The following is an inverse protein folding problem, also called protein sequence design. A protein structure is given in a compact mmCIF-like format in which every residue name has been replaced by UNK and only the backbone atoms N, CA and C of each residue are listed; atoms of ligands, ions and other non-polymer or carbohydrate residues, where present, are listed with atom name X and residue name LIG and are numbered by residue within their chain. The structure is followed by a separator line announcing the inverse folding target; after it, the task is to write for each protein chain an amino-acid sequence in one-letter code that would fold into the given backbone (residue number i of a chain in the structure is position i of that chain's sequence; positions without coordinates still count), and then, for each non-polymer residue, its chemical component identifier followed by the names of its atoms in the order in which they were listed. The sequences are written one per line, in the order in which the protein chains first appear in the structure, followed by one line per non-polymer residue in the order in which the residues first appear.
data_IF_106689218573
#
_entry.id   IF_106689218573
#
_cell.length_a   1.000
_cell.length_b   1.000
_cell.length_c   1.000
_cell.angle_alpha   90.00
_cell.angle_beta   90.00
_cell.angle_gamma   90.00
#
_symmetry.space_group_name_H-M   'P 1'
#
loop_
_entity.id
_entity.type
_entity.pdbx_description
1 polymer ?
#
# COMPACT_ATOMS: atom_id res chain seq x y z
N UNK A 1 20.85 17.41 17.24
CA UNK A 1 19.71 16.57 16.04
C UNK A 1 20.10 15.75 15.10
N UNK A 2 21.49 16.38 13.83
CA UNK A 2 21.95 15.08 13.23
C UNK A 2 22.08 14.33 13.72
N UNK A 3 22.89 13.96 14.60
CA UNK A 3 23.16 12.77 15.62
C UNK A 3 22.54 12.12 15.85
N UNK A 4 21.19 12.48 16.29
CA UNK A 4 20.26 11.71 17.17
C UNK A 4 19.07 11.73 16.58
N UNK A 5 18.71 12.10 15.30
CA UNK A 5 17.80 11.51 13.74
C UNK A 5 19.04 10.28 12.98
N UNK A 6 20.57 10.74 13.43
CA UNK A 6 20.88 9.48 12.29
C UNK A 6 20.69 8.10 13.38
N UNK A 7 20.81 8.07 14.35
CA UNK A 7 20.37 7.25 15.33
C UNK A 7 18.88 6.60 15.32
N UNK A 8 17.74 7.20 15.35
CA UNK A 8 16.75 7.04 15.04
C UNK A 8 16.60 6.42 13.69
N UNK A 9 17.33 6.96 13.03
CA UNK A 9 17.06 6.31 11.27
C UNK A 9 18.01 4.83 11.39
N UNK A 10 18.64 4.40 12.55
CA UNK A 10 19.25 3.40 12.49
C UNK A 10 18.16 2.20 13.29
N UNK A 11 17.24 3.30 14.73
CA UNK A 11 16.37 2.21 14.65
C UNK A 11 14.93 2.32 13.82
N UNK A 12 14.51 2.87 13.11
CA UNK A 12 13.44 2.70 11.92
C UNK A 12 13.65 1.51 11.04
N UNK A 13 15.16 2.09 10.55
CA UNK A 13 15.80 1.15 9.85
C UNK A 13 15.55 -0.68 10.05
N UNK A 14 15.80 -1.10 11.80
CA UNK A 14 15.55 -2.33 12.36
C UNK A 14 14.23 -2.63 12.79
N UNK A 15 13.16 -1.95 12.69
CA UNK A 15 11.75 -2.12 13.18
C UNK A 15 10.90 -2.24 12.04
N UNK A 16 11.01 -1.01 10.89
CA UNK A 16 10.59 -0.91 9.94
C UNK A 16 10.36 -2.21 8.89
N UNK A 17 10.61 -2.96 8.91
CA UNK A 17 11.01 -4.03 7.78
C UNK A 17 10.77 -4.55 6.77
N UNK A 18 9.34 -3.61 6.58
CA UNK A 18 8.36 -3.68 5.22
C UNK A 18 8.15 -2.96 4.48
N UNK A 19 8.73 -2.56 3.17
CA UNK A 19 7.27 -1.43 2.14
C UNK A 19 6.52 -2.03 1.54
N UNK A 20 5.38 -0.98 2.04
CA UNK A 20 4.12 -1.28 1.38
C UNK A 20 4.09 0.22 0.35
N UNK A 21 3.62 -0.47 -0.84
CA UNK A 21 3.27 1.02 -1.54
C UNK A 21 2.17 1.09 -1.64
N UNK A 22 0.26 0.33 -1.52
CA UNK A 22 -0.72 1.12 -1.18
C UNK A 22 -1.11 1.95 0.02
N UNK A 23 -1.41 3.33 -0.78
CA UNK A 23 -2.52 3.79 0.65
C UNK A 23 -3.93 2.91 0.15
N UNK A 24 -5.18 3.12 1.18
CA UNK A 24 -6.16 2.30 0.92
C UNK A 24 -7.42 3.42 1.09
N UNK A 25 -8.21 3.50 0.00
CA UNK A 25 -8.98 4.70 0.95
C UNK A 25 -10.73 4.20 0.46
N UNK A 26 -11.36 4.72 1.43
CA UNK A 26 -12.73 4.17 1.43
C UNK A 26 -13.33 5.33 0.08
N UNK A 27 -12.70 6.46 -0.36
CA UNK A 27 -13.16 7.15 -1.66
C UNK A 27 -12.42 8.22 -2.20
N UNK A 28 -12.43 8.81 -3.51
CA UNK A 28 -11.81 9.80 -3.52
C UNK A 28 -11.82 11.32 -2.66
N UNK A 29 -11.15 11.45 -2.12
CA UNK A 29 -11.45 12.75 -1.77
C UNK A 29 -10.15 13.16 0.03
N UNK A 30 -10.78 14.57 0.16
CA UNK A 30 -10.19 14.44 1.79
C UNK A 30 -10.62 14.09 2.76
N UNK A 31 -11.76 13.61 2.80
CA UNK A 31 -12.54 13.69 4.11
C UNK A 31 -13.04 12.09 4.08
N UNK A 32 -12.12 11.80 2.83
CA UNK A 32 -12.20 10.02 2.50
C UNK A 32 -11.49 9.06 4.05
N UNK A 33 -12.38 7.93 4.34
CA UNK A 33 -11.87 7.46 5.50
C UNK A 33 -10.59 6.54 4.71
N UNK A 34 -9.34 6.31 5.39
CA UNK A 34 -8.05 5.66 4.99
C UNK A 34 -8.12 4.16 5.87
N UNK A 35 -8.28 3.37 5.22
CA UNK A 35 -8.00 1.92 5.76
C UNK A 35 -7.04 1.18 5.97
N UNK A 36 -5.57 1.69 5.34
CA UNK A 36 -4.46 1.39 4.80
C UNK A 36 -3.39 2.15 4.90
N UNK A 37 -2.61 2.83 5.19
CA UNK A 37 -1.54 3.87 4.87
C UNK A 37 -0.15 3.06 4.05
N UNK A 38 0.46 3.29 3.33
CA UNK A 38 1.66 3.16 2.43
C UNK A 38 2.92 3.19 3.29
N UNK A 39 3.92 2.34 3.35
CA UNK A 39 5.27 3.03 3.83
C UNK A 39 5.58 2.89 3.02
N UNK A 40 6.07 3.51 2.12
CA UNK A 40 7.07 3.90 1.04
C UNK A 40 7.94 4.91 1.49
N UNK A 41 8.99 5.04 0.61
CA UNK A 41 10.19 6.06 0.28
C UNK A 41 9.03 7.57 1.05
N UNK A 42 8.39 7.70 0.64
CA UNK A 42 7.53 9.18 0.81
C UNK A 42 7.56 9.47 2.35
N UNK A 43 7.15 8.14 2.88
CA UNK A 43 6.36 8.12 4.19
C UNK A 43 7.63 8.34 5.04
N UNK A 44 8.91 7.60 4.86
CA UNK A 44 10.06 8.09 5.39
C UNK A 44 10.90 9.20 5.43
N UNK A 45 10.71 10.00 4.42
CA UNK A 45 10.30 11.43 4.72
C UNK A 45 9.90 12.14 4.99
N UNK A 46 8.75 11.49 4.91
CA UNK A 46 7.59 12.38 6.51
C UNK A 46 7.96 12.33 7.73
N UNK A 47 8.51 10.62 8.49
CA UNK A 47 8.80 10.60 9.29
C UNK A 47 9.76 11.29 9.83
N UNK A 48 10.94 11.39 8.88
CA UNK A 48 12.35 11.68 9.19
C UNK A 48 11.78 13.58 9.91
N UNK A 49 11.47 14.36 8.74
CA UNK A 49 10.39 15.66 9.51
C UNK A 49 9.85 15.66 10.73
N UNK A 50 8.99 14.77 10.73
CA UNK A 50 7.98 14.55 12.26
C UNK A 50 9.34 14.49 13.26
N UNK A 51 10.31 13.61 13.02
CA UNK A 51 11.16 13.26 14.16
C UNK A 51 11.99 14.70 14.26
N UNK A 52 12.44 15.44 13.61
CA UNK A 52 13.00 16.95 13.11
C UNK A 52 12.59 17.51 13.92
N UNK A 53 11.49 17.99 14.05
CA UNK A 53 10.04 18.70 14.43
C UNK A 53 10.08 18.18 16.55
N UNK A 54 10.08 17.09 16.30
CA UNK A 54 9.85 16.46 18.10
C UNK A 54 11.57 16.77 18.55
N UNK A 55 12.86 17.27 17.78
CA UNK A 55 13.86 17.69 18.44
C UNK A 55 14.26 19.11 18.00
N UNK A 56 12.48 19.98 18.15
CA UNK A 56 13.23 21.26 18.20
C UNK A 56 13.28 22.05 17.03
N UNK A 57 13.10 21.56 15.78
CA UNK A 57 13.69 21.85 14.26
C UNK A 57 12.35 22.69 13.69
N UNK A 58 13.00 23.56 13.65
CA UNK A 58 11.69 25.09 12.90
C UNK A 58 11.98 24.63 11.24
N UNK A 59 10.60 23.36 10.53
CA UNK A 59 10.92 23.34 9.24
C UNK A 59 10.13 24.28 8.85
N UNK A 60 10.54 25.48 7.58
CA UNK A 60 9.78 25.97 6.62
C UNK A 60 10.25 25.69 5.42
N UNK A 61 9.15 25.65 4.42
CA UNK A 61 9.79 25.79 3.09
C UNK A 61 9.18 26.97 2.10
N UNK A 62 9.88 27.47 1.64
CA UNK A 62 9.59 28.29 0.44
C UNK A 62 8.93 28.06 -0.57
N UNK A 63 8.65 26.78 -1.04
CA UNK A 63 8.17 26.06 -1.69
C UNK A 63 7.31 24.79 -1.72
N UNK A 64 6.00 24.81 -2.07
CA UNK A 64 5.41 23.34 -1.78
C UNK A 64 5.86 22.54 -1.96
N UNK A 65 5.66 21.35 -1.35
CA UNK A 65 6.65 19.67 -1.35
C UNK A 65 5.11 19.11 -1.70
N UNK A 66 5.27 18.32 -2.73
CA UNK A 66 4.48 17.57 -3.70
C UNK A 66 5.37 16.19 -3.38
N UNK A 67 4.24 14.97 -3.27
CA UNK A 67 4.74 13.78 -3.09
C UNK A 67 3.86 12.76 -4.37
N UNK A 68 4.67 11.79 -4.98
CA UNK A 68 3.39 11.00 -5.26
C UNK A 68 2.76 9.96 -4.16
N UNK A 69 1.25 9.61 -4.48
CA UNK A 69 0.59 8.85 -3.90
C UNK A 69 0.17 7.53 -4.77
N UNK A 70 -0.21 6.43 -4.52
CA UNK A 70 -1.24 5.42 -5.15
C UNK A 70 -1.56 5.22 -4.85
N UNK A 71 -3.23 5.38 -4.83
CA UNK A 71 -4.32 4.90 -3.95
C UNK A 71 -5.13 3.69 -4.80
N UNK A 72 -5.57 2.42 -4.14
CA UNK A 72 -6.76 1.78 -4.20
C UNK A 72 -7.76 2.55 -3.52
N UNK A 73 -8.79 2.36 -3.91
CA UNK A 73 -10.22 2.76 -3.30
C UNK A 73 -10.78 1.62 -2.84
N UNK A 74 -11.88 1.23 -2.04
CA UNK A 74 -12.36 0.03 -1.41
C UNK A 74 -13.51 0.30 -0.75
N UNK A 75 -14.56 -0.39 -0.22
CA UNK A 75 -15.33 -0.59 0.91
C UNK A 75 -14.42 -1.11 2.32
N UNK A 76 -15.26 -1.50 3.00
CA UNK A 76 -14.41 -1.97 4.17
C UNK A 76 -13.61 -2.83 4.05
N UNK A 77 -12.42 -3.04 4.40
CA UNK A 77 -11.59 -4.17 4.21
C UNK A 77 -12.06 -5.38 5.14
N UNK A 78 -11.98 -6.35 4.23
CA UNK A 78 -12.51 -8.14 5.03
C UNK A 78 -11.64 -8.63 5.23
N UNK A 79 -11.04 -8.95 6.48
CA UNK A 79 -9.83 -10.01 7.03
C UNK A 79 -10.17 -11.57 6.93
N UNK A 80 -8.99 -11.91 6.22
CA UNK A 80 -9.01 -13.20 5.87
C UNK A 80 -8.23 -14.15 6.43
N UNK A 81 -7.23 -13.94 7.07
CA UNK A 81 -6.16 -14.26 8.29
C UNK A 81 -4.57 -14.36 7.53
N UNK A 82 -3.75 -15.35 8.21
CA UNK A 82 -2.37 -14.76 8.09
C UNK A 82 -1.76 -16.31 6.91
N UNK A 83 -1.04 -16.35 6.92
CA UNK A 83 0.08 -17.17 6.19
C UNK A 83 -0.77 -19.11 6.28
N UNK A 84 -1.69 -19.04 7.36
CA UNK A 84 -2.00 -20.47 7.65
C UNK A 84 -3.57 -20.62 6.49
N UNK A 85 -3.72 -19.94 6.27
CA UNK A 85 -4.60 -19.69 4.79
C UNK A 85 -4.14 -20.61 4.16
N UNK A 86 -2.70 -20.88 3.60
CA UNK A 86 -1.91 -21.82 2.37
C UNK A 86 -2.08 -23.55 3.23
N UNK A 87 -2.32 -23.45 4.28
CA UNK A 87 -1.98 -24.38 5.66
C UNK A 87 -3.13 -25.74 5.70
N UNK A 88 -4.36 -25.06 5.46
CA UNK A 88 -5.65 -25.73 6.18
C UNK A 88 -6.59 -25.87 4.87
N UNK A 89 -6.80 -26.97 4.79
CA UNK A 89 -7.85 -27.97 3.94
C UNK A 89 -9.07 -27.57 3.49
N UNK A 90 -9.65 -26.71 4.55
CA UNK A 90 -10.91 -25.97 4.74
C UNK A 90 -10.56 -24.65 3.62
N UNK A 91 -9.57 -24.20 3.41
CA UNK A 91 -9.18 -22.49 2.82
C UNK A 91 -8.31 -23.03 1.71
N UNK A 92 -8.63 -24.30 1.29
CA UNK A 92 -8.08 -24.45 -0.11
C UNK A 92 -8.61 -23.68 -1.30
N UNK A 93 -9.82 -23.24 -1.44
CA UNK A 93 -10.16 -22.53 -2.72
C UNK A 93 -9.99 -21.09 -2.49
N UNK A 94 -9.62 -20.43 -1.18
CA UNK A 94 -9.60 -19.01 -0.91
C UNK A 94 -8.19 -19.15 -1.79
N UNK A 95 -7.12 -19.88 -0.82
CA UNK A 95 -5.76 -19.90 -1.29
C UNK A 95 -5.29 -19.74 -2.79
N UNK A 96 -6.48 -20.61 -3.05
CA UNK A 96 -6.41 -20.98 -4.64
C UNK A 96 -6.65 -19.45 -5.31
N UNK A 97 -7.07 -19.06 -4.96
CA UNK A 97 -7.74 -18.07 -5.92
C UNK A 97 -7.18 -16.45 -5.34
N UNK A 98 -6.15 -16.30 -3.87
CA UNK A 98 -4.77 -15.79 -3.82
C UNK A 98 -3.84 -15.96 -4.28
N UNK A 99 -3.12 -17.28 -4.72
CA UNK A 99 -2.12 -17.46 -5.76
C UNK A 99 -2.79 -17.31 -6.80
N UNK A 100 -4.10 -17.39 -7.46
CA UNK A 100 -4.32 -16.89 -8.64
C UNK A 100 -3.92 -15.59 -9.62
N UNK A 101 -4.24 -14.96 -8.06
CA UNK A 101 -4.58 -13.31 -8.37
C UNK A 101 -3.06 -12.75 -8.94
N UNK A 102 -1.99 -13.26 -7.50
CA UNK A 102 -0.80 -12.89 -7.22
C UNK A 102 0.05 -13.31 -9.02
N UNK A 103 -0.40 -14.25 -9.04
CA UNK A 103 0.21 -14.82 -10.39
C UNK A 103 0.27 -14.34 -11.71
N UNK A 104 -1.10 -13.57 -11.94
CA UNK A 104 -1.30 -12.22 -12.87
C UNK A 104 -0.10 -11.02 -12.72
N UNK A 105 0.87 -10.80 -11.42
CA UNK A 105 1.29 -9.44 -11.34
C UNK A 105 2.94 -9.57 -11.21
N UNK A 106 2.95 -11.41 -11.35
CA UNK A 106 4.37 -11.63 -12.01
C UNK A 106 5.35 -11.61 -12.82
N UNK A 107 6.53 -11.34 -13.04
CA UNK A 107 7.03 -11.45 -13.92
C UNK A 107 6.90 -12.60 -15.76
N UNK A 108 6.60 -11.62 -16.89
CA UNK A 108 5.94 -12.66 -17.69
C UNK A 108 7.40 -12.84 -19.21
N UNK A 109 7.05 -14.37 -19.18
CA UNK A 109 8.02 -14.06 -20.33
C UNK A 109 7.75 -13.59 -21.54
N UNK A 110 6.38 -13.66 -21.63
CA UNK A 110 5.87 -13.73 -23.01
C UNK A 110 4.91 -12.32 -23.33
N UNK A 111 4.73 -11.76 -24.52
CA UNK A 111 4.02 -10.19 -24.31
C UNK A 111 2.18 -11.17 -24.15
N UNK A 112 2.32 -12.46 -24.97
CA UNK A 112 1.31 -13.21 -24.77
C UNK A 112 0.47 -13.19 -23.16
N UNK A 113 1.52 -13.60 -22.63
CA UNK A 113 1.02 -13.67 -21.17
C UNK A 113 1.05 -12.88 -20.50
N UNK A 114 1.75 -11.77 -20.54
CA UNK A 114 1.54 -10.70 -20.10
C UNK A 114 -0.17 -9.88 -20.37
N UNK A 115 -0.33 -10.12 -21.36
CA UNK A 115 -1.90 -9.72 -21.97
C UNK A 115 -2.94 -10.18 -21.09
N UNK A 116 -2.94 -11.84 -20.89
CA UNK A 116 -3.72 -13.00 -20.29
C UNK A 116 -3.78 -12.46 -19.10
N UNK A 117 -2.32 -12.16 -18.34
CA UNK A 117 -2.44 -12.07 -16.53
C UNK A 117 -3.03 -10.34 -16.70
N UNK A 118 -2.86 -9.40 -18.09
CA UNK A 118 -3.49 -7.89 -17.57
C UNK A 118 -5.03 -8.18 -17.55
N UNK A 119 -5.47 -9.28 -18.31
CA UNK A 119 -7.14 -9.76 -18.94
C UNK A 119 -7.40 -9.85 -17.32
N UNK A 120 -7.07 -11.13 -16.67
CA UNK A 120 -7.13 -11.89 -15.55
C UNK A 120 -7.12 -10.61 -14.20
N UNK A 121 -6.53 -9.69 -14.21
CA UNK A 121 -6.44 -8.83 -13.02
C UNK A 121 -7.31 -7.84 -13.05
N UNK A 122 -7.42 -7.20 -14.63
CA UNK A 122 -8.79 -6.59 -14.71
C UNK A 122 -10.21 -7.56 -14.29
N UNK A 123 -10.40 -8.10 -15.03
CA UNK A 123 -11.23 -9.04 -14.51
C UNK A 123 -11.80 -8.77 -12.84
N UNK A 124 -10.46 -9.56 -12.47
CA UNK A 124 -10.79 -9.34 -10.39
C UNK A 124 -10.78 -8.69 -10.21
N UNK A 125 -10.05 -7.40 -10.62
CA UNK A 125 -10.40 -6.17 -9.53
C UNK A 125 -11.66 -5.01 -10.21
N UNK A 126 -12.07 -5.25 -11.59
CA UNK A 126 -12.94 -4.18 -11.96
C UNK A 126 -14.26 -4.82 -12.04
N UNK A 127 -14.67 -6.07 -12.77
CA UNK A 127 -15.73 -6.88 -12.86
C UNK A 127 -15.95 -7.52 -11.65
N UNK A 128 -15.28 -8.36 -10.80
CA UNK A 128 -14.91 -9.20 -9.76
C UNK A 128 -15.38 -8.26 -8.15
N UNK A 129 -14.80 -6.86 -8.33
CA UNK A 129 -14.66 -6.07 -7.59
C UNK A 129 -13.69 -6.76 -6.19
N UNK A 130 -12.49 -7.47 -6.48
CA UNK A 130 -11.47 -8.13 -5.61
C UNK A 130 -10.17 -7.27 -5.91
N UNK A 131 -9.74 -7.28 -4.33
CA UNK A 131 -8.08 -6.86 -4.60
C UNK A 131 -7.62 -7.61 -3.31
N UNK A 132 -6.39 -8.46 -3.40
CA UNK A 132 -6.00 -9.07 -2.41
C UNK A 132 -4.90 -8.50 -1.74
N UNK A 133 -5.29 -7.89 -0.80
CA UNK A 133 -3.78 -7.39 -0.43
C UNK A 133 -3.41 -7.86 1.14
N UNK A 134 -1.92 -7.62 0.79
CA UNK A 134 -1.00 -8.23 2.25
C UNK A 134 -0.49 -7.34 3.10
N UNK A 135 -1.12 -6.86 3.83
CA UNK A 135 -0.41 -5.77 4.92
C UNK A 135 -0.42 -6.53 6.40
N UNK A 136 0.76 -6.07 7.42
CA UNK A 136 1.18 -6.21 8.30
C UNK A 136 1.39 -8.28 8.05
N UNK A 137 2.22 -8.68 7.59
CA UNK A 137 1.97 -10.18 7.19
C UNK A 137 0.54 -11.01 7.26
N UNK A 138 -0.79 -10.24 7.06
CA UNK A 138 -1.89 -10.89 7.10
C UNK A 138 -2.66 -10.68 5.33
N UNK A 139 -3.39 -11.29 5.05
CA UNK A 139 -4.26 -11.42 3.81
C UNK A 139 -6.00 -10.31 4.35
N UNK A 140 -6.07 -9.07 3.30
CA UNK A 140 -7.01 -8.48 3.50
C UNK A 140 -7.90 -8.84 2.05
N UNK A 141 -8.98 -9.05 1.36
CA UNK A 141 -10.03 -8.30 0.79
C UNK A 141 -10.53 -7.04 0.50
N UNK A 142 -10.30 -6.73 -0.15
CA UNK A 142 -10.55 -5.43 -0.38
C UNK A 142 -11.95 -5.05 -1.41
N UNK A 143 -13.18 -5.23 -1.53
CA UNK A 143 -14.47 -4.64 -1.93
C UNK A 143 -13.91 -3.86 -2.70
N UNK A 144 -13.31 -3.23 -3.95
CA UNK A 144 -13.01 -2.30 -4.96
C UNK A 144 -14.25 -1.65 -5.42
N UNK A 145 -13.38 -0.19 -5.03
CA UNK A 145 -15.04 1.06 -5.87
C UNK A 145 -13.79 1.53 -6.55
N UNK A 146 -14.51 2.03 -7.83
CA UNK A 146 -14.63 2.92 -8.64
C UNK A 146 -13.65 4.05 -8.04
N UNK A 147 -12.92 5.23 -8.13
CA UNK A 147 -11.64 4.76 -9.46
C UNK A 147 -11.16 3.41 -9.89
N UNK A 148 -10.70 2.46 -8.75
CA UNK A 148 -10.28 1.63 -8.28
C UNK A 148 -8.85 1.82 -8.22
N UNK A 149 -7.87 2.46 -8.96
CA UNK A 149 -6.44 2.94 -9.08
C UNK A 149 -6.79 4.57 -9.13
N UNK A 150 -5.67 5.14 -8.32
CA UNK A 150 -4.93 6.54 -8.88
C UNK A 150 -4.02 6.73 -8.27
N UNK A 151 -3.15 6.79 -9.57
CA UNK A 151 -1.58 7.42 -9.24
C UNK A 151 -2.01 9.31 -9.17
N UNK A 152 -1.45 9.97 -7.97
CA UNK A 152 -1.48 11.49 -7.36
C UNK A 152 -0.36 12.33 -7.46
N UNK A 153 -0.08 13.50 -7.50
CA UNK A 153 1.18 13.97 -6.72
C UNK A 153 0.39 15.05 -6.51
N UNK A 154 0.42 14.84 -5.00
CA UNK A 154 -0.19 15.92 -4.51
C UNK A 154 0.49 16.46 -3.29
N UNK A 155 -0.09 17.87 -3.02
CA UNK A 155 0.94 18.72 -2.20
C UNK A 155 0.91 17.86 -0.53
N UNK A 156 1.72 17.46 0.01
CA UNK A 156 2.00 17.11 1.55
C UNK A 156 2.36 17.91 2.34
N UNK A 157 2.22 19.72 3.05
CA UNK A 157 2.93 20.05 4.04
C UNK A 157 4.25 19.59 4.50
N UNK A 158 4.96 20.58 4.68
CA UNK A 158 5.80 19.82 5.97
C UNK A 158 5.14 19.91 7.70
N UNK A 159 5.08 19.10 8.24
CA UNK A 159 4.98 19.14 9.58
C UNK A 159 4.91 20.05 10.64
#
# INVERSE_FOLDING_TARGET
MFNEMARWVQEDNETGVYYETWTVKSEAGPNATTWFESYDCSQFVHRTYKKLLDMGAELSSQTPTYYTKIYLYSGEPIYLGDDSIFQQSSMKDLATDIKKFYHSFRSHQSVIEMIESLLEAFEKMVLEKTFYFYYNSEYWKLPMKYPYIKIIYEEIPLP
#
